data_IF_647562457609
#
_entry.id   IF_647562457609
#
_cell.length_a   1.000
_cell.length_b   1.000
_cell.length_c   1.000
_cell.angle_alpha   90.00
_cell.angle_beta   90.00
_cell.angle_gamma   90.00
#
_symmetry.space_group_name_H-M   'P 1'
#
loop_
_entity.id
_entity.type
_entity.pdbx_description
1 polymer ?
#
# COMPACT_ATOMS: atom_id res chain seq x y z
N UNK A 1 63.35 59.88 -17.02
CA UNK A 1 62.43 60.91 -15.59
C UNK A 1 60.98 60.53 -15.91
N UNK A 2 60.47 61.37 -15.37
CA UNK A 2 59.11 61.67 -15.63
C UNK A 2 57.91 61.82 -16.10
N UNK A 3 58.80 62.73 -17.62
CA UNK A 3 57.84 62.20 -18.61
C UNK A 3 57.98 60.68 -19.75
N UNK A 4 59.14 59.84 -19.57
CA UNK A 4 59.28 58.73 -19.68
C UNK A 4 58.17 58.17 -19.30
N UNK A 5 57.78 58.43 -17.82
CA UNK A 5 56.21 57.40 -17.19
C UNK A 5 55.28 57.76 -17.71
N UNK A 6 55.29 59.37 -17.80
CA UNK A 6 54.02 59.62 -18.88
C UNK A 6 53.65 58.98 -20.19
N UNK A 7 54.79 59.11 -21.05
CA UNK A 7 54.97 58.06 -22.05
C UNK A 7 54.74 56.57 -22.23
N UNK A 8 55.24 56.19 -21.15
CA UNK A 8 54.65 54.58 -21.26
C UNK A 8 53.43 54.65 -20.55
N UNK A 9 52.73 55.54 -19.48
CA UNK A 9 51.35 55.69 -19.10
C UNK A 9 50.57 55.73 -20.37
N UNK A 10 50.23 56.36 -22.02
CA UNK A 10 49.20 56.80 -22.48
C UNK A 10 49.47 55.79 -23.66
N UNK A 11 50.72 54.97 -24.06
CA UNK A 11 50.77 53.40 -25.16
C UNK A 11 49.12 52.74 -24.14
N UNK A 12 49.43 52.74 -23.05
CA UNK A 12 48.64 50.85 -22.43
C UNK A 12 47.16 51.55 -22.37
N UNK A 13 46.75 53.05 -22.27
CA UNK A 13 45.13 53.43 -22.08
C UNK A 13 44.25 51.98 -22.97
N UNK A 14 44.32 52.15 -24.49
CA UNK A 14 43.45 51.67 -25.26
C UNK A 14 43.68 50.11 -25.12
N UNK A 15 44.50 49.72 -24.70
CA UNK A 15 44.66 48.12 -23.72
C UNK A 15 43.46 48.03 -22.59
N UNK A 16 43.86 48.94 -21.47
CA UNK A 16 43.04 49.31 -20.49
C UNK A 16 41.59 49.41 -20.49
N UNK A 17 41.52 50.67 -21.57
CA UNK A 17 39.69 50.47 -21.96
C UNK A 17 39.36 49.38 -22.25
N UNK A 18 40.20 48.65 -23.36
CA UNK A 18 39.57 47.36 -23.63
C UNK A 18 39.23 45.96 -22.43
N UNK A 19 39.95 46.40 -21.46
CA UNK A 19 39.89 45.21 -20.15
C UNK A 19 38.95 45.83 -19.88
N UNK A 20 38.28 46.69 -19.41
CA UNK A 20 37.71 47.51 -18.69
C UNK A 20 36.03 47.14 -18.76
N UNK A 21 36.03 47.04 -20.18
CA UNK A 21 34.86 46.79 -21.14
C UNK A 21 34.92 45.00 -21.11
N UNK A 22 35.75 44.54 -21.45
CA UNK A 22 35.42 42.70 -21.34
C UNK A 22 35.19 42.77 -19.67
N UNK A 23 35.57 43.56 -18.57
CA UNK A 23 34.90 43.06 -17.08
C UNK A 23 33.96 43.85 -17.51
N UNK A 24 33.33 44.40 -17.57
CA UNK A 24 32.03 44.79 -17.95
C UNK A 24 31.05 44.37 -18.37
N UNK A 25 31.45 43.31 -19.29
CA UNK A 25 31.05 42.26 -20.34
C UNK A 25 30.85 41.04 -19.16
N UNK A 26 32.01 41.09 -18.66
CA UNK A 26 31.83 39.51 -17.37
C UNK A 26 30.78 40.05 -16.19
N UNK A 27 31.23 41.40 -15.87
CA UNK A 27 30.08 41.46 -14.91
C UNK A 27 28.54 41.09 -15.49
N UNK A 28 28.40 42.12 -16.36
CA UNK A 28 26.41 42.04 -16.95
C UNK A 28 26.33 40.40 -17.28
N UNK A 29 27.22 39.40 -17.28
CA UNK A 29 27.31 38.10 -17.56
C UNK A 29 27.11 37.32 -16.47
N UNK A 30 27.84 37.64 -15.58
CA UNK A 30 27.61 37.34 -13.85
C UNK A 30 26.42 37.42 -13.34
N UNK A 31 25.60 38.96 -13.63
CA UNK A 31 24.34 39.53 -13.21
C UNK A 31 23.42 38.94 -13.83
N UNK A 32 23.19 38.73 -15.03
CA UNK A 32 22.65 38.02 -15.75
C UNK A 32 22.12 36.35 -15.06
N UNK A 33 23.38 35.35 -14.48
CA UNK A 33 23.54 34.45 -13.71
C UNK A 33 22.54 34.40 -12.32
N UNK A 34 22.94 35.31 -12.17
CA UNK A 34 22.61 35.56 -10.37
C UNK A 34 20.93 36.13 -10.38
N UNK A 35 20.40 37.03 -11.58
CA UNK A 35 18.91 36.82 -12.12
C UNK A 35 18.48 35.69 -12.10
N UNK A 36 18.82 34.96 -13.41
CA UNK A 36 18.57 33.15 -13.62
C UNK A 36 18.07 32.85 -12.04
N UNK A 37 19.41 32.56 -11.36
CA UNK A 37 19.81 31.64 -10.37
C UNK A 37 18.33 32.16 -9.14
N UNK A 38 18.34 33.47 -9.06
CA UNK A 38 17.29 34.03 -8.01
C UNK A 38 15.63 33.91 -8.47
N UNK A 39 15.61 33.25 -9.87
CA UNK A 39 14.50 33.22 -10.55
C UNK A 39 13.78 31.48 -9.81
N UNK A 40 14.93 30.77 -10.14
CA UNK A 40 14.80 29.33 -9.92
C UNK A 40 14.54 28.83 -8.55
N UNK A 41 15.15 30.14 -7.57
CA UNK A 41 15.34 29.80 -6.21
C UNK A 41 13.86 30.09 -5.56
N UNK A 42 13.08 31.21 -6.08
CA UNK A 42 12.21 31.62 -6.25
C UNK A 42 10.69 30.96 -6.87
N UNK A 43 10.82 29.70 -7.23
CA UNK A 43 10.17 28.76 -7.44
C UNK A 43 10.13 27.90 -6.60
N UNK A 44 11.30 27.15 -5.84
CA UNK A 44 11.37 26.14 -5.05
C UNK A 44 10.43 26.00 -3.82
N UNK A 45 10.22 26.66 -3.25
CA UNK A 45 8.50 26.82 -2.10
C UNK A 45 7.47 25.99 -2.59
N UNK A 46 7.14 26.40 -3.91
CA UNK A 46 5.80 25.88 -4.60
C UNK A 46 6.33 24.00 -5.10
N UNK A 47 7.61 23.76 -5.30
CA UNK A 47 7.91 22.62 -5.87
C UNK A 47 8.03 21.99 -4.36
N UNK A 48 8.68 22.89 -2.93
CA UNK A 48 8.84 22.27 -2.21
C UNK A 48 7.65 21.42 -1.83
N UNK A 49 6.31 22.61 -1.54
CA UNK A 49 4.72 22.13 -1.41
C UNK A 49 4.32 20.90 -2.41
N UNK A 50 5.04 20.79 -3.07
CA UNK A 50 3.96 19.87 -4.23
C UNK A 50 4.76 18.40 -3.69
N UNK A 51 6.01 18.41 -3.56
CA UNK A 51 6.73 17.30 -2.93
C UNK A 51 5.94 16.63 -1.44
N UNK A 52 5.78 17.87 -0.86
CA UNK A 52 5.54 17.45 0.67
C UNK A 52 3.70 16.95 0.60
N UNK A 53 3.24 17.47 -0.39
CA UNK A 53 1.64 17.01 -0.42
C UNK A 53 1.59 15.24 -1.12
N UNK A 54 2.57 14.80 -2.14
CA UNK A 54 2.65 13.96 -2.42
C UNK A 54 2.73 13.28 -1.18
N UNK A 55 4.40 13.36 -0.70
CA UNK A 55 4.70 12.68 0.49
C UNK A 55 3.67 12.36 1.74
N UNK A 56 2.69 13.06 1.81
CA UNK A 56 2.07 13.22 2.83
C UNK A 56 0.90 12.13 2.69
N UNK A 57 0.01 12.21 1.34
CA UNK A 57 -0.88 10.87 0.44
C UNK A 57 -0.37 9.83 0.80
N UNK A 58 1.74 9.49 0.46
CA UNK A 58 1.80 8.47 0.25
C UNK A 58 1.46 8.04 1.87
N UNK A 59 2.03 8.39 2.72
CA UNK A 59 1.72 8.26 4.36
C UNK A 59 0.32 8.42 5.10
N UNK A 60 -0.57 8.60 4.16
CA UNK A 60 -1.78 8.60 4.82
C UNK A 60 -2.37 6.98 4.34
N UNK A 61 -1.25 6.55 2.69
CA UNK A 61 -1.50 4.99 2.47
C UNK A 61 -1.19 4.25 2.99
N UNK A 62 -0.01 4.26 3.40
CA UNK A 62 0.94 3.50 4.23
C UNK A 62 -0.22 3.33 5.49
N UNK A 63 -0.13 4.63 6.27
CA UNK A 63 -0.98 4.43 7.74
C UNK A 63 -2.35 3.58 7.27
N UNK A 64 -2.85 3.69 6.40
CA UNK A 64 -4.06 3.10 6.08
C UNK A 64 -4.44 1.43 5.77
N UNK A 65 -2.60 0.80 5.37
CA UNK A 65 -2.85 -0.37 4.94
C UNK A 65 -2.84 -1.84 5.96
N UNK A 66 -2.96 -1.41 6.88
CA UNK A 66 -3.24 -2.85 7.93
C UNK A 66 -4.95 -2.53 8.27
N UNK A 67 -5.65 -1.32 8.01
CA UNK A 67 -7.08 -1.60 7.95
C UNK A 67 -8.21 -2.05 6.41
N UNK A 68 -7.11 -1.62 5.15
CA UNK A 68 -7.33 -2.32 4.27
C UNK A 68 -7.14 -3.71 4.48
N UNK A 69 -6.27 -4.34 4.72
CA UNK A 69 -5.72 -5.74 4.67
C UNK A 69 -6.50 -6.81 5.66
N UNK A 70 -7.35 -5.71 6.93
CA UNK A 70 -7.95 -6.52 7.81
C UNK A 70 -9.64 -6.48 6.91
N UNK A 71 -9.81 -5.40 5.82
CA UNK A 71 -11.13 -5.49 4.83
C UNK A 71 -10.74 -6.71 4.11
N UNK A 72 -9.88 -6.74 3.53
CA UNK A 72 -9.65 -7.91 2.39
C UNK A 72 -10.04 -9.14 2.91
N UNK A 73 -9.34 -9.13 4.34
CA UNK A 73 -9.53 -10.83 4.99
C UNK A 73 -10.56 -11.35 5.01
N UNK A 74 -11.76 -10.05 6.17
CA UNK A 74 -12.82 -9.70 6.08
C UNK A 74 -13.61 -10.44 4.57
N UNK A 75 -13.45 -9.67 3.77
CA UNK A 75 -14.02 -10.01 2.26
C UNK A 75 -13.78 -11.05 2.15
N UNK A 76 -12.52 -11.89 2.09
CA UNK A 76 -12.11 -13.16 2.09
C UNK A 76 -12.97 -14.24 2.57
N UNK A 77 -13.17 -13.99 4.06
CA UNK A 77 -14.02 -14.72 4.90
C UNK A 77 -15.68 -14.54 4.31
N UNK A 78 -16.20 -13.46 4.22
CA UNK A 78 -17.57 -13.34 3.49
C UNK A 78 -17.42 -14.22 1.83
N UNK A 79 -16.76 -14.15 1.32
CA UNK A 79 -17.11 -14.27 0.27
C UNK A 79 -16.76 -16.12 0.25
N UNK A 80 -16.18 -16.74 0.95
CA UNK A 80 -15.57 -18.33 1.03
C UNK A 80 -17.17 -18.98 2.05
N UNK A 81 -17.53 -18.35 3.00
CA UNK A 81 -18.41 -18.08 4.22
C UNK A 81 -20.04 -18.20 3.00
N UNK A 82 -20.20 -17.19 1.92
CA UNK A 82 -21.11 -17.62 0.64
C UNK A 82 -21.44 -18.41 -0.17
N UNK A 83 -19.81 -19.00 -0.49
CA UNK A 83 -19.74 -20.45 -1.11
C UNK A 83 -20.50 -21.63 -0.13
N UNK A 84 -19.87 -21.42 0.69
CA UNK A 84 -20.36 -22.39 1.60
C UNK A 84 -21.84 -22.50 1.49
N UNK A 85 -22.61 -21.22 2.01
CA UNK A 85 -23.73 -21.19 1.82
C UNK A 85 -24.44 -22.32 0.70
N UNK A 86 -24.15 -21.87 -0.63
CA UNK A 86 -24.75 -22.14 -1.70
C UNK A 86 -24.33 -23.94 -1.98
N UNK A 87 -23.41 -24.26 -1.20
CA UNK A 87 -22.90 -25.93 -1.38
C UNK A 87 -24.05 -26.42 0.31
N UNK A 88 -23.84 -25.59 1.00
CA UNK A 88 -24.85 -26.28 2.16
C UNK A 88 -26.36 -26.60 2.42
N UNK A 89 -26.91 -25.57 1.60
CA UNK A 89 -28.16 -25.42 1.07
C UNK A 89 -28.49 -26.43 0.10
N UNK A 90 -27.47 -26.95 -1.24
CA UNK A 90 -28.07 -27.96 -1.47
C UNK A 90 -27.86 -29.31 -0.60
N UNK A 91 -26.84 -29.31 0.17
CA UNK A 91 -26.68 -30.51 1.12
C UNK A 91 -28.00 -30.75 1.98
N UNK A 92 -28.49 -29.51 2.55
CA UNK A 92 -29.55 -29.73 3.26
C UNK A 92 -30.67 -30.37 2.30
N UNK A 93 -30.98 -29.64 1.47
CA UNK A 93 -32.65 -30.29 1.22
C UNK A 93 -31.89 -31.73 0.37
N UNK A 94 -30.97 -32.28 0.41
CA UNK A 94 -30.63 -33.53 0.06
C UNK A 94 -31.14 -34.43 1.54
N UNK A 95 -30.44 -34.04 2.39
CA UNK A 95 -30.24 -34.08 3.70
C UNK A 95 -32.05 -34.33 4.27
N UNK A 96 -32.74 -33.18 4.01
CA UNK A 96 -34.45 -33.18 4.05
C UNK A 96 -35.06 -34.47 3.31
N UNK A 97 -34.54 -34.79 1.75
CA UNK A 97 -35.25 -35.77 1.75
C UNK A 97 -34.85 -37.21 2.25
N UNK A 98 -33.39 -37.23 2.36
CA UNK A 98 -32.92 -38.52 3.14
C UNK A 98 -33.67 -39.29 4.77
N UNK A 99 -33.84 -38.02 5.44
CA UNK A 99 -34.29 -38.03 6.84
C UNK A 99 -36.26 -37.97 6.51
N UNK A 100 -36.78 -37.74 5.46
CA UNK A 100 -37.84 -37.71 5.00
C UNK A 100 -38.25 -39.33 4.70
N UNK A 101 -37.31 -39.85 3.81
CA UNK A 101 -37.11 -41.42 3.40
C UNK A 101 -37.16 -42.45 4.78
N UNK A 102 -35.88 -42.31 5.39
CA UNK A 102 -35.72 -42.70 6.63
C UNK A 102 -36.86 -42.80 7.83
N UNK A 103 -37.76 -41.63 8.03
CA UNK A 103 -38.81 -41.61 8.87
C UNK A 103 -39.95 -42.80 8.07
N UNK A 104 -39.92 -42.33 6.92
CA UNK A 104 -40.78 -43.70 6.45
C UNK A 104 -40.48 -45.22 6.45
N UNK A 105 -39.32 -45.76 6.41
CA UNK A 105 -39.00 -46.58 6.51
C UNK A 105 -39.39 -46.78 7.75
N UNK A 106 -38.72 -46.26 8.95
CA UNK A 106 -38.68 -46.67 10.42
C UNK A 106 -40.06 -46.73 10.38
N UNK A 107 -40.82 -45.58 10.25
CA UNK A 107 -42.61 -45.92 10.58
C UNK A 107 -43.41 -47.11 9.74
N UNK A 108 -42.54 -47.68 8.57
CA UNK A 108 -43.42 -48.90 8.04
C UNK A 108 -42.14 -50.29 8.76
N UNK A 109 -41.23 -49.88 9.12
CA UNK A 109 -41.19 -51.12 9.87
C UNK A 109 -41.61 -51.27 11.13
N UNK A 110 -42.21 -50.06 12.22
CA UNK A 110 -42.40 -50.31 13.22
C UNK A 110 -44.11 -50.82 13.46
N UNK A 111 -44.73 -50.42 12.05
CA UNK A 111 -46.36 -50.95 11.48
C UNK A 111 -46.43 -52.49 11.39
N UNK A 112 -44.78 -53.04 10.82
CA UNK A 112 -44.85 -54.47 10.31
C UNK A 112 -44.04 -55.10 11.55
N UNK A 113 -43.40 -54.93 12.80
CA UNK A 113 -43.51 -55.21 14.07
C UNK A 113 -44.90 -55.83 14.53
N UNK A 114 -46.03 -54.30 14.81
CA UNK A 114 -47.34 -54.38 15.09
C UNK A 114 -47.73 -55.32 14.50
N UNK A 115 -48.10 -55.50 13.07
CA UNK A 115 -48.35 -56.51 12.64
C UNK A 115 -48.18 -57.92 12.74
N UNK A 116 -46.90 -58.43 12.46
CA UNK A 116 -46.63 -59.35 12.15
C UNK A 116 -47.08 -59.88 13.76
N UNK A 117 -46.33 -58.93 15.25
CA UNK A 117 -46.44 -59.47 16.36
C UNK A 117 -48.36 -60.31 16.52
N UNK A 118 -49.19 -59.42 16.07
CA UNK A 118 -50.76 -59.85 16.21
C UNK A 118 -50.97 -60.73 14.88
N UNK A 119 -49.94 -60.85 14.01
CA UNK A 119 -50.11 -62.53 13.61
C UNK A 119 -50.12 -63.68 14.34
N UNK A 120 -48.77 -63.34 14.44
CA UNK A 120 -48.11 -64.53 15.72
C UNK A 120 -48.45 -64.78 16.92
N UNK A 121 -49.25 -63.87 17.59
CA UNK A 121 -50.50 -64.18 18.50
C UNK A 121 -51.47 -64.39 18.30
N UNK A 122 -52.49 -64.58 17.19
CA UNK A 122 -53.54 -65.05 16.67
C UNK A 122 -53.05 -66.69 16.28
N UNK A 123 -51.83 -66.24 15.60
CA UNK A 123 -51.73 -68.37 15.26
C UNK A 123 -51.16 -69.04 16.48
N UNK A 124 -50.96 -67.87 17.44
CA UNK A 124 -50.03 -69.29 18.51
C UNK A 124 -51.34 -69.25 19.38
N UNK A 125 -52.69 -68.76 19.74
CA UNK A 125 -53.82 -68.72 20.32
C UNK A 125 -54.58 -69.46 19.30
N UNK A 126 -54.76 -70.00 18.03
CA UNK A 126 -55.27 -70.39 17.16
C UNK A 126 -54.20 -71.80 17.54
N UNK A 127 -52.88 -72.29 17.39
CA UNK A 127 -52.78 -73.23 17.43
C UNK A 127 -52.54 -73.91 19.17
N UNK A 128 -52.64 -73.49 20.06
CA UNK A 128 -53.62 -73.59 21.65
C UNK A 128 -54.65 -74.26 21.74
N UNK A 129 -55.89 -73.25 20.51
CA UNK A 129 -56.97 -73.57 20.36
C UNK A 129 -57.15 -75.25 19.48
N UNK A 130 -56.92 -75.48 18.83
CA UNK A 130 -56.61 -76.56 18.16
C UNK A 130 -56.37 -77.76 19.08
N UNK A 131 -55.74 -77.52 19.99
CA UNK A 131 -55.13 -78.91 21.04
C UNK A 131 -56.11 -79.05 22.64
N UNK A 132 -57.32 -77.83 22.45
CA UNK A 132 -58.43 -78.00 23.17
C UNK A 132 -58.99 -79.75 23.26
N UNK A 133 -59.03 -80.49 24.60
CA UNK A 133 -59.88 -81.38 23.89
C UNK A 133 -61.12 -81.24 24.90
N UNK A 134 -62.16 -81.64 24.70
CA UNK A 134 -63.54 -81.35 25.53
C UNK A 134 -63.32 -81.91 26.87
N UNK A 135 -63.42 -81.27 28.24
CA UNK A 135 -63.66 -81.89 29.12
C UNK A 135 -62.49 -81.95 29.73
N UNK A 136 -60.94 -81.70 29.25
CA UNK A 136 -60.13 -81.69 29.78
C UNK A 136 -59.29 -79.98 30.34
N UNK A 137 -59.05 -79.82 31.19
CA UNK A 137 -58.45 -78.74 31.87
C UNK A 137 -57.26 -77.95 30.72
N UNK A 138 -57.51 -76.73 30.41
CA UNK A 138 -56.56 -75.90 28.92
C UNK A 138 -54.72 -75.99 30.05
N UNK A 139 -53.98 -76.21 29.43
CA UNK A 139 -52.47 -76.12 29.52
C UNK A 139 -52.28 -74.48 29.61
N UNK A 140 -53.35 -73.60 30.11
CA UNK A 140 -52.84 -72.12 29.59
C UNK A 140 -53.51 -71.30 30.59
N UNK A 141 -54.90 -71.75 31.07
CA UNK A 141 -55.86 -70.96 31.80
C UNK A 141 -56.45 -72.16 33.17
N UNK A 142 -56.58 -73.54 32.21
CA UNK A 142 -56.83 -74.60 33.62
C UNK A 142 -58.18 -74.68 33.40
N UNK A 143 -59.02 -73.93 32.47
CA UNK A 143 -60.62 -73.90 32.25
C UNK A 143 -61.06 -75.31 31.44
N UNK A 144 -62.15 -75.85 31.56
CA UNK A 144 -62.56 -77.06 30.90
C UNK A 144 -63.20 -76.54 29.59
N UNK A 145 -63.76 -75.63 29.75
CA UNK A 145 -64.65 -75.18 28.76
C UNK A 145 -64.35 -73.49 27.80
N UNK A 146 -64.24 -73.38 26.90
CA UNK A 146 -64.19 -72.46 25.94
C UNK A 146 -64.97 -71.61 25.17
N UNK A 147 -65.97 -71.13 25.11
CA UNK A 147 -67.50 -70.52 24.59
C UNK A 147 -66.72 -69.93 23.24
N UNK A 148 -65.13 -69.21 23.03
CA UNK A 148 -65.36 -68.66 21.81
C UNK A 148 -63.89 -68.99 21.87
N UNK A 149 -63.52 -70.09 21.50
CA UNK A 149 -62.06 -70.94 21.56
C UNK A 149 -61.01 -69.60 20.13
N UNK A 150 -59.84 -69.77 19.68
CA UNK A 150 -59.61 -68.73 18.75
C UNK A 150 -59.28 -69.70 17.70
N UNK A 151 -59.96 -69.50 16.53
CA UNK A 151 -59.42 -70.02 14.88
C UNK A 151 -58.24 -70.64 14.59
N UNK A 152 -58.09 -71.52 14.31
CA UNK A 152 -56.43 -71.73 13.75
C UNK A 152 -56.27 -71.34 12.34
N UNK A 153 -56.22 -69.69 12.20
CA UNK A 153 -55.50 -69.30 11.04
C UNK A 153 -54.16 -69.58 10.14
N UNK A 154 -54.43 -69.58 8.85
CA UNK A 154 -53.98 -70.29 7.87
C UNK A 154 -52.23 -69.21 7.61
N UNK A 155 -52.45 -67.55 8.40
CA UNK A 155 -51.64 -66.45 8.29
C UNK A 155 -50.89 -66.17 9.59
N UNK A 156 -50.63 -67.21 10.37
CA UNK A 156 -50.28 -66.79 11.63
C UNK A 156 -48.59 -66.78 11.53
N UNK A 157 -48.03 -65.71 11.80
CA UNK A 157 -46.01 -65.10 11.80
C UNK A 157 -45.65 -66.41 12.73
N UNK A 158 -44.80 -66.51 12.44
CA UNK A 158 -43.33 -67.46 13.53
C UNK A 158 -42.77 -66.64 14.16
N UNK A 159 -42.02 -67.18 15.37
CA UNK A 159 -41.43 -66.19 15.89
C UNK A 159 -40.19 -65.53 15.36
N UNK A 160 -39.85 -66.61 14.62
CA UNK A 160 -38.56 -65.91 13.99
C UNK A 160 -38.78 -64.89 13.54
N UNK A 161 -40.23 -64.54 12.26
CA UNK A 161 -40.50 -63.52 12.00
C UNK A 161 -40.53 -62.67 12.69
N UNK A 162 -41.00 -62.43 13.65
CA UNK A 162 -41.09 -61.35 14.34
C UNK A 162 -40.20 -60.79 15.05
N UNK A 163 -38.64 -61.76 15.55
CA UNK A 163 -37.17 -61.67 15.57
C UNK A 163 -36.79 -60.94 14.30
N UNK A 164 -36.84 -61.31 13.40
CA UNK A 164 -36.68 -60.07 12.12
C UNK A 164 -37.32 -59.03 11.88
N UNK A 165 -38.55 -59.03 12.00
CA UNK A 165 -39.24 -57.77 12.27
C UNK A 165 -39.00 -56.69 12.92
N UNK A 166 -38.59 -56.77 14.16
CA UNK A 166 -37.75 -56.27 15.62
C UNK A 166 -36.75 -55.56 15.14
N UNK A 167 -35.92 -56.89 14.13
CA UNK A 167 -34.31 -56.17 13.85
C UNK A 167 -33.88 -55.64 12.73
N UNK A 168 -35.27 -55.66 11.68
CA UNK A 168 -35.50 -54.65 11.00
C UNK A 168 -35.90 -53.27 11.55
N UNK A 169 -36.89 -52.99 12.53
CA UNK A 169 -37.16 -51.71 13.05
C UNK A 169 -35.82 -51.06 13.75
N UNK A 170 -35.51 -52.14 14.34
CA UNK A 170 -34.17 -50.93 15.05
C UNK A 170 -33.11 -50.47 13.91
N UNK A 171 -32.86 -51.25 12.68
CA UNK A 171 -31.86 -50.60 11.61
C UNK A 171 -32.32 -49.43 10.83
N UNK A 172 -34.16 -49.82 11.03
CA UNK A 172 -34.44 -48.17 10.46
C UNK A 172 -34.61 -47.05 11.71
N UNK A 173 -34.50 -47.21 12.68
CA UNK A 173 -34.71 -46.86 14.01
C UNK A 173 -32.92 -46.04 13.89
N UNK A 174 -32.12 -46.93 14.15
CA UNK A 174 -30.85 -46.39 13.81
C UNK A 174 -30.32 -45.62 12.11
N UNK A 175 -31.25 -45.87 11.38
CA UNK A 175 -30.83 -45.09 10.28
C UNK A 175 -31.72 -44.05 10.73
N UNK A 176 -32.57 -43.79 10.73
CA UNK A 176 -33.54 -42.47 11.08
C UNK A 176 -32.86 -41.63 11.79
N UNK A 177 -32.43 -41.75 13.04
CA UNK A 177 -31.13 -41.33 14.24
C UNK A 177 -30.01 -40.88 13.31
N UNK A 178 -29.42 -41.45 12.32
CA UNK A 178 -28.23 -41.11 11.66
C UNK A 178 -28.48 -40.08 10.88
N UNK A 179 -29.82 -40.00 9.91
CA UNK A 179 -29.99 -39.11 8.74
C UNK A 179 -30.64 -38.07 9.69
N UNK A 180 -30.91 -38.02 11.01
CA UNK A 180 -31.35 -36.42 11.32
C UNK A 180 -30.38 -35.82 12.53
N UNK A 181 -29.04 -36.23 12.78
CA UNK A 181 -28.05 -35.89 13.29
C UNK A 181 -27.34 -35.78 11.81
N UNK A 182 -26.96 -36.04 10.93
CA UNK A 182 -26.64 -35.09 9.88
C UNK A 182 -27.13 -34.19 9.06
N UNK A 183 -28.59 -34.11 8.96
CA UNK A 183 -29.15 -33.22 9.03
C UNK A 183 -29.10 -31.91 10.08
N UNK A 184 -29.25 -32.74 11.11
CA UNK A 184 -28.84 -31.13 12.31
C UNK A 184 -27.66 -30.28 11.87
N UNK A 185 -26.38 -31.61 11.97
CA UNK A 185 -24.90 -31.08 11.79
C UNK A 185 -25.17 -30.59 10.36
N UNK A 186 -25.41 -30.32 9.20
CA UNK A 186 -25.47 -29.64 7.96
C UNK A 186 -26.01 -28.24 8.54
N UNK A 187 -27.49 -28.05 9.06
CA UNK A 187 -28.00 -27.24 9.51
C UNK A 187 -27.20 -26.19 9.80
N UNK A 188 -26.90 -26.54 11.13
CA UNK A 188 -25.55 -25.90 11.61
C UNK A 188 -24.42 -25.02 11.32
N UNK A 189 -23.73 -26.18 10.53
CA UNK A 189 -22.96 -25.27 9.23
C UNK A 189 -23.09 -24.49 8.70
N UNK A 190 -24.90 -24.79 7.75
CA UNK A 190 -25.48 -23.27 7.13
C UNK A 190 -25.47 -22.22 8.02
N UNK A 191 -25.95 -22.71 9.11
CA UNK A 191 -26.18 -20.80 9.73
C UNK A 191 -25.35 -20.46 10.25
N UNK A 192 -24.02 -21.25 10.55
CA UNK A 192 -22.47 -20.36 10.86
C UNK A 192 -22.31 -19.99 9.83
N UNK A 193 -22.44 -20.30 8.66
CA UNK A 193 -21.85 -19.63 7.02
C UNK A 193 -22.79 -18.75 6.70
N UNK A 194 -23.87 -19.16 7.00
CA UNK A 194 -24.87 -17.45 6.89
C UNK A 194 -24.51 -16.19 7.78
N UNK A 195 -23.79 -16.40 9.16
CA UNK A 195 -23.68 -15.69 9.95
C UNK A 195 -22.04 -14.85 9.37
N UNK A 196 -21.77 -15.91 8.70
CA UNK A 196 -19.95 -15.57 8.59
C UNK A 196 -20.67 -14.59 7.43
N UNK A 197 -21.39 -15.10 6.15
CA UNK A 197 -21.36 -14.32 5.39
C UNK A 197 -22.38 -13.03 5.23
N UNK A 198 -22.84 -12.90 6.18
CA UNK A 198 -22.99 -11.31 6.99
C UNK A 198 -24.45 -11.06 5.48
N UNK A 199 -24.99 -12.44 5.51
CA UNK A 199 -26.25 -12.00 4.22
C UNK A 199 -25.72 -11.85 2.61
N UNK A 200 -24.60 -12.03 2.53
CA UNK A 200 -24.01 -11.66 1.21
C UNK A 200 -24.13 -12.66 0.27
N UNK A 201 -24.87 -12.81 -0.89
CA UNK A 201 -24.77 -14.02 -1.78
C UNK A 201 -23.03 -13.77 -2.55
N UNK A 202 -23.10 -15.22 -3.13
CA UNK A 202 -21.35 -15.26 -3.61
C UNK A 202 -21.12 -14.22 -4.56
N UNK A 203 -21.97 -13.97 -5.73
CA UNK A 203 -21.31 -12.50 -6.48
C UNK A 203 -20.72 -11.68 -6.05
N UNK A 204 -22.39 -10.71 -4.99
CA UNK A 204 -21.40 -9.89 -3.95
C UNK A 204 -20.36 -10.17 -3.45
N UNK A 205 -20.11 -11.25 -2.62
CA UNK A 205 -19.27 -11.58 -1.55
C UNK A 205 -17.68 -11.23 -2.58
N UNK A 206 -17.99 -11.85 -3.52
CA UNK A 206 -16.79 -11.56 -4.73
C UNK A 206 -16.36 -10.28 -5.02
N UNK A 207 -17.37 -9.83 -5.10
CA UNK A 207 -17.37 -8.20 -5.61
C UNK A 207 -16.63 -7.19 -4.66
N UNK A 208 -17.18 -7.40 -3.60
CA UNK A 208 -16.61 -6.74 -2.52
C UNK A 208 -15.14 -7.12 -2.13
N UNK A 209 -14.96 -8.39 -2.26
CA UNK A 209 -13.26 -9.18 -2.12
C UNK A 209 -12.53 -8.38 -3.49
N UNK A 210 -12.98 -8.61 -4.10
CA UNK A 210 -12.17 -7.80 -5.59
C UNK A 210 -11.56 -6.12 -5.29
N UNK A 211 -13.09 -5.49 -4.83
CA UNK A 211 -12.91 -4.42 -4.73
C UNK A 211 -11.82 -3.95 -3.54
N UNK A 212 -11.55 -4.94 -1.99
CA UNK A 212 -10.56 -4.81 -0.87
C UNK A 212 -9.47 -5.35 -1.51
N UNK A 213 -9.33 -5.90 -2.64
CA UNK A 213 -7.74 -6.36 -3.14
C UNK A 213 -7.30 -5.04 -3.62
N UNK A 214 -7.94 -4.40 -4.65
CA UNK A 214 -7.89 -3.62 -5.58
C UNK A 214 -7.64 -2.42 -4.94
N UNK A 215 -8.13 -2.26 -3.77
CA UNK A 215 -7.92 -0.68 -2.95
C UNK A 215 -6.67 -1.23 -2.32
N UNK A 216 -6.22 -2.38 -1.69
CA UNK A 216 -5.15 -2.70 -0.76
C UNK A 216 -4.39 -2.60 -1.64
N UNK A 217 -3.89 -3.03 -3.29
CA UNK A 217 -3.05 -3.36 -3.90
C UNK A 217 -2.86 -1.78 -4.57
N UNK A 218 -3.52 -0.71 -4.73
CA UNK A 218 -3.31 0.67 -5.08
C UNK A 218 -2.78 1.00 -4.12
N UNK A 219 -3.40 0.91 -2.36
CA UNK A 219 -2.75 1.78 -1.41
C UNK A 219 -0.88 1.24 -1.20
N UNK A 220 -0.81 -0.18 -1.44
CA UNK A 220 0.48 -0.45 -1.40
C UNK A 220 1.60 0.34 -2.59
N UNK A 221 1.25 0.20 -3.71
CA UNK A 221 1.89 1.19 -4.49
C UNK A 221 2.03 2.12 -4.28
N UNK A 222 1.10 2.97 -3.40
CA UNK A 222 1.23 4.75 -3.46
C UNK A 222 2.14 4.28 -1.70
N UNK A 223 2.26 3.43 -0.97
CA UNK A 223 3.12 3.50 0.02
C UNK A 223 4.60 3.23 -0.11
N UNK A 224 4.81 2.14 -1.23
CA UNK A 224 6.15 1.90 -1.66
C UNK A 224 7.21 3.15 -2.02
N UNK A 225 6.43 4.37 -2.06
CA UNK A 225 7.13 5.65 -2.80
C UNK A 225 7.82 6.41 -1.53
N UNK A 226 7.38 5.73 0.08
CA UNK A 226 7.41 6.84 1.01
C UNK A 226 8.69 7.04 1.26
N UNK A 227 9.62 6.55 1.80
CA UNK A 227 11.22 6.53 1.64
C UNK A 227 11.62 7.53 0.58
N UNK A 228 11.63 6.82 -0.63
CA UNK A 228 11.75 7.67 -1.53
C UNK A 228 11.56 9.38 -1.52
N UNK A 229 10.15 9.28 -1.45
CA UNK A 229 9.63 10.60 -1.56
C UNK A 229 10.37 11.50 -0.47
N UNK A 230 10.42 10.95 0.73
CA UNK A 230 11.61 11.47 2.10
C UNK A 230 12.06 11.62 1.30
N UNK A 231 13.39 11.15 0.83
CA UNK A 231 14.72 11.43 0.31
C UNK A 231 14.93 12.14 -0.74
N UNK A 232 13.84 12.07 -1.63
CA UNK A 232 14.11 13.82 -2.25
C UNK A 232 13.39 14.75 -1.76
N UNK A 233 12.51 14.45 -0.54
CA UNK A 233 12.38 16.03 -0.17
C UNK A 233 13.48 16.68 0.71
N UNK A 234 14.29 15.60 1.57
CA UNK A 234 15.36 15.98 2.05
C UNK A 234 16.29 16.65 1.40
N UNK A 235 16.86 15.88 -0.23
CA UNK A 235 17.67 16.07 -0.80
C UNK A 235 17.43 17.60 -2.11
N UNK A 236 16.15 17.83 -1.63
CA UNK A 236 15.81 18.90 -2.57
C UNK A 236 15.83 20.40 -1.11
N UNK A 237 15.58 20.06 -0.04
CA UNK A 237 15.77 20.73 1.03
C UNK A 237 17.35 21.14 0.78
N UNK A 238 17.96 20.03 1.14
CA UNK A 238 19.23 20.47 1.12
C UNK A 238 20.07 21.36 -0.04
N UNK A 239 19.30 21.33 -1.10
CA UNK A 239 19.86 21.28 -2.53
C UNK A 239 18.88 23.17 -2.76
N UNK A 240 18.21 23.65 -1.87
CA UNK A 240 17.46 24.93 -1.57
C UNK A 240 18.73 25.62 -0.67
N UNK A 241 19.40 25.14 0.79
CA UNK A 241 19.86 25.70 1.08
C UNK A 241 21.58 25.97 0.43
N UNK A 242 21.80 25.03 0.09
CA UNK A 242 22.92 25.22 -0.91
C UNK A 242 22.93 26.52 -2.11
N UNK A 243 22.00 26.48 -2.81
CA UNK A 243 21.54 27.54 -3.95
C UNK A 243 21.41 28.79 -2.97
N UNK A 244 21.30 28.78 -2.21
CA UNK A 244 21.00 29.60 -1.22
C UNK A 244 22.56 30.71 -0.79
N UNK A 245 22.96 29.44 -0.54
CA UNK A 245 24.44 30.02 -0.13
C UNK A 245 25.53 30.31 -1.45
N UNK A 246 25.48 29.29 -2.37
CA UNK A 246 26.17 29.47 -3.69
C UNK A 246 25.73 30.79 -4.23
N UNK A 247 24.51 31.56 -4.21
CA UNK A 247 23.73 32.77 -4.60
C UNK A 247 24.58 34.15 -4.01
N UNK A 248 24.44 33.83 -2.50
CA UNK A 248 25.11 35.03 -1.54
C UNK A 248 26.90 34.91 -1.63
N UNK A 249 27.04 33.81 -2.11
CA UNK A 249 28.60 34.21 -2.32
C UNK A 249 28.98 34.70 -3.42
N UNK A 250 28.04 34.22 -4.79
CA UNK A 250 28.36 34.46 -5.96
C UNK A 250 27.83 36.33 -5.86
N UNK A 251 26.90 36.78 -4.87
CA UNK A 251 26.61 38.22 -4.60
C UNK A 251 27.79 39.14 -4.29
N UNK A 252 28.19 37.98 -3.17
CA UNK A 252 29.41 38.94 -2.94
C UNK A 252 30.86 39.36 -3.78
N UNK A 253 30.64 38.02 -4.30
CA UNK A 253 31.86 38.25 -5.65
C UNK A 253 31.89 39.04 -6.78
N UNK A 254 30.05 39.39 -6.75
CA UNK A 254 30.04 40.12 -8.16
C UNK A 254 30.60 41.70 -7.22
N UNK A 255 29.58 42.05 -6.05
CA UNK A 255 29.94 43.53 -6.03
C UNK A 255 31.27 43.57 -5.45
N UNK A 256 32.39 42.83 -4.96
CA UNK A 256 33.58 43.25 -4.96
C UNK A 256 34.14 43.27 -6.52
N UNK A 257 33.83 42.60 -7.37
CA UNK A 257 33.99 42.73 -9.12
C UNK A 257 33.87 44.06 -9.32
N UNK A 258 32.68 44.59 -8.72
CA UNK A 258 31.94 45.92 -9.44
C UNK A 258 33.03 47.07 -8.40
N UNK A 259 33.25 46.86 -7.06
CA UNK A 259 34.12 48.09 -6.50
C UNK A 259 35.37 47.95 -7.34
N UNK A 260 36.03 46.80 -7.60
CA UNK A 260 37.60 46.51 -8.41
C UNK A 260 37.17 47.56 -9.78
N UNK A 261 36.21 47.37 -10.18
CA UNK A 261 35.71 48.23 -11.54
C UNK A 261 35.55 49.22 -11.79
N UNK A 262 34.49 50.28 -10.75
CA UNK A 262 34.44 51.09 -10.04
C UNK A 262 36.05 51.40 -9.56
N UNK A 263 36.89 51.50 -9.02
CA UNK A 263 38.06 51.86 -9.05
C UNK A 263 39.08 51.81 -9.59
N UNK A 264 39.32 51.07 -10.69
CA UNK A 264 39.87 50.95 -11.80
C UNK A 264 39.47 52.16 -12.96
N UNK A 265 38.23 52.07 -13.37
CA UNK A 265 37.75 53.25 -14.10
C UNK A 265 37.84 54.70 -13.46
N UNK A 266 38.13 54.79 -12.13
CA UNK A 266 38.30 55.83 -11.54
C UNK A 266 40.12 56.39 -11.89
N UNK A 267 40.75 54.96 -11.35
CA UNK A 267 42.42 55.20 -11.30
C UNK A 267 42.63 55.28 -13.22
N UNK A 268 42.05 54.91 -13.99
CA UNK A 268 42.44 55.28 -15.72
C UNK A 268 41.82 56.69 -16.26
N UNK A 269 40.25 57.13 -15.52
CA UNK A 269 40.38 58.37 -15.46
C UNK A 269 41.34 59.30 -14.74
N UNK A 270 41.88 59.59 -14.19
CA UNK A 270 42.84 60.19 -13.42
C UNK A 270 44.14 60.02 -14.11
N UNK A 271 44.24 58.72 -14.96
CA UNK A 271 45.92 58.36 -15.69
C UNK A 271 45.28 59.00 -16.72
N UNK A 272 43.59 58.97 -17.70
CA UNK A 272 43.64 59.60 -18.63
C UNK A 272 44.02 61.51 -18.62
N UNK A 273 43.54 61.67 -17.07
CA UNK A 273 43.38 63.26 -17.03
C UNK A 273 45.02 63.66 -17.04
N UNK A 274 45.95 62.98 -16.19
CA UNK A 274 47.29 62.76 -16.23
C UNK A 274 47.45 63.29 -17.63
N UNK A 275 47.51 62.21 -18.37
CA UNK A 275 47.87 61.88 -19.64
C UNK A 275 47.34 63.17 -20.99
N UNK A 276 46.71 63.65 -20.31
CA UNK A 276 45.43 65.03 -21.16
C UNK A 276 46.52 65.88 -19.96
N UNK A 277 46.56 66.25 -18.90
CA UNK A 277 47.18 67.50 -18.18
C UNK A 277 48.96 67.58 -19.24
N UNK A 278 49.76 66.65 -19.09
CA UNK A 278 50.68 66.42 -19.31
C UNK A 278 51.10 66.42 -21.02
N UNK A 279 49.97 66.13 -21.40
CA UNK A 279 50.15 66.47 -23.39
C UNK A 279 50.35 67.69 -23.53
N UNK A 280 49.50 68.22 -22.75
CA UNK A 280 49.43 69.85 -23.17
C UNK A 280 49.11 70.02 -24.71
N UNK A 281 49.85 70.54 -25.60
CA UNK A 281 49.61 70.63 -27.11
C UNK A 281 50.34 69.53 -28.06
N UNK A 282 50.75 68.50 -27.25
CA UNK A 282 51.30 67.27 -27.63
C UNK A 282 50.09 66.01 -28.26
N UNK A 283 50.15 65.04 -29.11
CA UNK A 283 49.45 64.18 -29.56
C UNK A 283 49.50 62.72 -28.91
N UNK A 284 50.51 62.37 -27.81
CA UNK A 284 50.55 61.25 -27.37
C UNK A 284 51.65 61.33 -26.81
N UNK A 285 51.36 60.53 -25.05
CA UNK A 285 52.22 60.13 -24.38
C UNK A 285 52.15 58.03 -24.98
N UNK A 286 53.43 57.79 -24.19
CA UNK A 286 53.53 56.07 -24.27
C UNK A 286 54.04 55.56 -22.91
N UNK A 287 53.21 55.39 -22.68
CA UNK A 287 53.27 55.00 -21.10
C UNK A 287 52.43 53.74 -20.84
N UNK A 288 52.78 52.87 -20.99
CA UNK A 288 51.93 51.37 -20.19
C UNK A 288 52.48 50.06 -20.21
N UNK A 289 53.54 49.71 -20.58
CA UNK A 289 53.52 48.13 -20.01
C UNK A 289 53.95 47.84 -18.54
N UNK A 290 54.55 48.64 -17.60
CA UNK A 290 54.48 48.41 -16.57
C UNK A 290 52.61 48.72 -15.84
N UNK A 291 52.19 49.72 -16.28
CA UNK A 291 50.52 49.52 -15.56
C UNK A 291 49.55 48.38 -15.77
N UNK A 292 49.92 47.76 -17.12
CA UNK A 292 49.16 46.52 -17.83
C UNK A 292 49.62 45.25 -17.31
N UNK A 293 50.83 45.01 -17.09
CA UNK A 293 51.35 43.96 -15.83
C UNK A 293 50.32 44.10 -14.60
N UNK A 294 50.52 45.21 -13.54
CA UNK A 294 49.81 45.43 -12.85
C UNK A 294 48.13 45.04 -12.62
N UNK A 295 47.25 45.01 -13.83
CA UNK A 295 46.65 45.06 -14.42
C UNK A 295 45.88 43.51 -14.81
N UNK A 296 46.87 43.47 -15.41
CA UNK A 296 46.79 41.58 -16.00
C UNK A 296 46.79 40.79 -14.36
N UNK A 297 47.39 41.19 -13.65
CA UNK A 297 47.44 40.13 -12.40
C UNK A 297 45.68 40.68 -11.90
N UNK A 298 45.33 42.18 -11.84
CA UNK A 298 43.98 42.02 -11.16
C UNK A 298 42.99 40.97 -11.58
N UNK A 299 43.07 41.51 -12.78
CA UNK A 299 42.36 40.28 -13.85
C UNK A 299 42.49 39.04 -14.03
N UNK A 300 43.14 38.59 -13.20
CA UNK A 300 43.27 37.01 -12.73
C UNK A 300 43.07 36.46 -11.64
N UNK A 301 43.34 37.56 -11.12
CA UNK A 301 43.02 37.91 -9.04
C UNK A 301 41.08 37.42 -9.39
N UNK A 302 40.14 38.53 -9.99
CA UNK A 302 38.76 38.75 -10.07
C UNK A 302 38.41 37.36 -11.07
N UNK A 303 39.74 36.66 -12.06
CA UNK A 303 39.16 35.28 -12.70
C UNK A 303 39.26 33.95 -11.14
N UNK A 304 40.09 34.51 -10.32
CA UNK A 304 40.32 33.55 -9.45
C UNK A 304 39.05 33.21 -8.30
N UNK A 305 38.49 34.85 -8.24
CA UNK A 305 37.16 34.63 -7.64
C UNK A 305 36.20 33.76 -8.22
N UNK A 306 35.78 34.32 -9.43
CA UNK A 306 34.90 33.50 -10.24
C UNK A 306 35.19 32.43 -9.67
N UNK A 307 36.36 31.59 -10.36
CA UNK A 307 36.57 30.03 -10.16
C UNK A 307 36.29 29.48 -8.54
N UNK A 308 36.68 30.55 -7.78
CA UNK A 308 36.22 30.36 -6.25
C UNK A 308 34.98 30.25 -5.80
N UNK A 309 34.04 31.07 -6.33
CA UNK A 309 32.27 30.95 -6.22
C UNK A 309 31.57 29.65 -7.20
N UNK A 310 32.77 29.01 -8.50
CA UNK A 310 32.47 27.85 -9.56
C UNK A 310 32.73 26.99 -8.45
N UNK A 311 33.97 27.01 -7.70
CA UNK A 311 34.42 25.36 -6.92
C UNK A 311 33.29 25.38 -6.27
N UNK A 312 32.97 26.89 -4.77
CA UNK A 312 32.04 26.16 -4.15
C UNK A 312 30.89 25.94 -4.23
N UNK A 313 30.06 26.43 -5.60
CA UNK A 313 29.00 26.15 -6.36
C UNK A 313 28.76 24.14 -6.69
N UNK A 314 29.98 23.81 -7.07
CA UNK A 314 30.22 22.32 -7.32
C UNK A 314 30.26 21.68 -5.74
N UNK A 315 31.24 22.26 -5.01
CA UNK A 315 31.05 21.38 -3.67
C UNK A 315 29.94 21.37 -2.80
N UNK A 316 29.08 22.67 -2.70
CA UNK A 316 27.55 22.83 -2.71
C UNK A 316 26.77 21.49 -2.85
N UNK A 317 26.59 21.43 -4.96
CA UNK A 317 26.16 20.46 -4.97
C UNK A 317 26.45 18.75 -4.91
N UNK A 318 27.65 18.50 -4.53
CA UNK A 318 28.39 17.45 -3.87
C UNK A 318 27.65 17.03 -2.68
N UNK A 319 27.63 17.99 -1.78
CA UNK A 319 27.11 18.24 -0.58
C UNK A 319 25.55 17.84 -0.26
N UNK A 320 25.03 18.41 -1.26
CA UNK A 320 23.24 18.43 -1.59
C UNK A 320 23.21 16.66 -1.80
N UNK A 321 24.13 15.87 -2.85
CA UNK A 321 23.58 14.66 -3.30
C UNK A 321 24.16 13.50 -1.97
N UNK A 322 25.20 13.89 -1.20
CA UNK A 322 25.86 13.19 -0.11
C UNK A 322 24.48 13.33 1.22
N UNK A 323 24.13 14.24 1.50
CA UNK A 323 22.89 14.42 2.22
C UNK A 323 21.82 13.62 1.32
N UNK A 324 21.25 13.87 0.37
CA UNK A 324 19.96 13.08 -0.01
C UNK A 324 20.48 11.31 -0.13
N UNK A 325 21.86 10.58 0.21
CA UNK A 325 21.83 9.52 0.32
C UNK A 325 21.65 8.96 1.49
N UNK A 326 22.15 10.02 2.43
CA UNK A 326 22.11 10.03 4.16
C UNK A 326 21.03 9.69 4.41
N UNK A 327 19.56 10.50 4.25
CA UNK A 327 18.36 10.88 4.34
C UNK A 327 18.03 9.41 3.94
N UNK A 328 17.92 9.12 2.48
CA UNK A 328 17.49 7.91 1.82
C UNK A 328 18.00 6.76 3.09
N UNK A 329 19.29 6.66 3.38
CA UNK A 329 19.55 5.53 4.14
C UNK A 329 19.09 5.38 5.59
N UNK A 330 18.29 6.60 6.19
CA UNK A 330 17.50 6.84 7.42
C UNK A 330 16.09 6.98 7.44
N UNK A 331 15.67 6.15 5.96
CA UNK A 331 14.14 5.85 5.72
C UNK A 331 13.63 6.90 6.02
N UNK A 332 14.11 8.40 5.81
CA UNK A 332 13.01 9.86 5.89
C UNK A 332 12.79 10.20 4.12
N UNK A 333 11.52 10.69 3.58
CA UNK A 333 11.27 11.16 2.39
C UNK A 333 11.66 12.73 2.28
N UNK A 334 11.57 13.44 3.55
CA UNK A 334 11.95 14.70 3.61
C UNK A 334 12.02 15.21 5.08
N UNK A 335 12.70 16.27 5.17
CA UNK A 335 13.11 17.22 6.04
C UNK A 335 12.04 17.50 7.31
N UNK A 336 10.71 17.91 6.64
CA UNK A 336 9.98 18.28 7.37
C UNK A 336 9.61 16.62 8.39
N UNK A 337 9.74 15.57 7.28
CA UNK A 337 9.15 14.19 8.20
C UNK A 337 10.84 14.20 9.27
N UNK A 338 11.91 14.40 8.98
CA UNK A 338 12.82 14.00 9.63
C UNK A 338 13.18 14.95 10.66
N UNK A 339 12.06 16.08 10.74
CA UNK A 339 12.25 17.31 11.55
C UNK A 339 10.57 16.71 12.52
N UNK A 340 9.63 15.93 12.00
CA UNK A 340 8.44 15.65 12.69
C UNK A 340 8.91 14.52 13.69
N UNK A 341 10.55 13.74 13.41
CA UNK A 341 10.42 12.59 14.00
C UNK A 341 11.38 12.62 15.45
N UNK A 342 11.83 13.99 15.09
CA UNK A 342 12.11 14.37 16.13
C UNK A 342 11.55 15.12 17.64
#
# INVERSE_FOLDING_TARGET
GQLETLVNLEAGLPERESALQQREAELQRASGQLEQRTEKLAERPAQRTALVETLEAAREARAGLDGLQDRRTRAEEHHRAALAVEQLSAQLAQRDDSCAEAAVLAQEATERVRTTRLAWISGTAGALAGELTEGEPCPVCGSTTHPSPASAGTDGATRQQVEAAEEHQRQADEALSSAVREHDACSTRLQEAQRTSDGMDAPAAKEALEAAATALATARAAADGVEDLAGRLEAFDAGTEQERAALDAARTAQESARSRLEAEREALAQDQQRCLEARGTWPSVTARAAALLVRAKEAEDASQDIDTARTALAQARSALADLASALTEEGFTSAAQATAAL
#
